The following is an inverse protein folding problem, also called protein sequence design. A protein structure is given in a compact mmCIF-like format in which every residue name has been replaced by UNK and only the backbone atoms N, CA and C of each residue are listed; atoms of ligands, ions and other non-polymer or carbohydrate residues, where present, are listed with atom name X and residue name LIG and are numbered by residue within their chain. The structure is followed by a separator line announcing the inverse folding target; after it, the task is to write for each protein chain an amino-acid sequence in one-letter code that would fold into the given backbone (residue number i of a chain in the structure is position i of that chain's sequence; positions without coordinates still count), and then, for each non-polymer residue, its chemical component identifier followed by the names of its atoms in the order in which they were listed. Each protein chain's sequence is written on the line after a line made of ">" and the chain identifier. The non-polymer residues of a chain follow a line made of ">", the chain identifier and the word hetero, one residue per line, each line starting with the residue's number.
data_IF_419153539932
#
_entry.id   IF_419153539932
#
_cell.length_a   1.000
_cell.length_b   1.000
_cell.length_c   1.000
_cell.angle_alpha   90.00
_cell.angle_beta   90.00
_cell.angle_gamma   90.00
#
_symmetry.space_group_name_H-M   'P 1'
#
loop_
_entity.id
_entity.type
_entity.pdbx_description
1 polymer ?
#
# COMPACT_ATOMS: atom_id res chain seq x y z
N UNK A 1 -22.68 0.48 -6.61
CA UNK A 1 -23.44 0.55 -4.85
C UNK A 1 -22.12 0.09 -3.49
N UNK A 2 -21.47 -1.42 -3.79
CA UNK A 2 -20.33 -1.33 -3.06
C UNK A 2 -19.00 -0.85 -3.24
N UNK A 3 -18.68 -0.28 -4.49
CA UNK A 3 -17.66 1.10 -4.47
C UNK A 3 -18.20 1.76 -4.06
N UNK A 4 -19.55 2.64 -3.97
CA UNK A 4 -19.37 4.27 -3.46
C UNK A 4 -19.52 3.71 -2.03
N UNK A 5 -19.85 2.62 -1.33
CA UNK A 5 -19.89 2.36 -0.18
C UNK A 5 -18.41 2.38 0.61
N UNK A 6 -17.45 1.80 -0.13
CA UNK A 6 -15.75 1.66 -0.13
C UNK A 6 -15.30 2.67 0.60
N UNK A 7 -15.89 3.97 -1.00
CA UNK A 7 -15.41 5.29 -0.96
C UNK A 7 -15.96 6.09 0.49
N UNK A 8 -16.71 5.74 1.05
CA UNK A 8 -17.24 6.42 1.90
C UNK A 8 -16.57 5.78 3.18
N UNK A 9 -15.77 5.42 3.42
CA UNK A 9 -15.07 4.42 5.04
C UNK A 9 -13.57 5.50 5.02
N UNK A 10 -13.08 5.98 3.71
CA UNK A 10 -12.41 6.78 4.26
C UNK A 10 -12.49 8.80 4.00
N UNK A 11 -11.63 9.53 4.06
CA UNK A 11 -11.25 10.56 4.57
C UNK A 11 -10.47 11.18 2.94
N UNK A 12 -10.30 12.45 2.26
CA UNK A 12 -9.38 12.43 1.69
C UNK A 12 -8.25 12.81 2.74
N UNK A 13 -8.21 13.70 3.35
CA UNK A 13 -7.06 14.08 4.28
C UNK A 13 -6.30 12.70 5.01
N UNK A 14 -7.11 11.99 5.06
CA UNK A 14 -6.64 10.18 5.82
C UNK A 14 -5.74 9.73 4.24
N UNK A 15 -6.23 10.11 2.73
CA UNK A 15 -5.34 9.48 1.79
C UNK A 15 -4.21 10.73 1.39
N UNK A 16 -4.37 12.04 2.10
CA UNK A 16 -2.92 12.92 1.72
C UNK A 16 -2.25 12.68 2.32
N UNK A 17 -2.48 11.70 3.84
CA UNK A 17 -1.58 11.57 4.59
C UNK A 17 -0.22 10.61 4.12
N UNK A 18 -0.67 10.07 3.15
CA UNK A 18 0.00 8.70 1.90
C UNK A 18 1.22 9.31 2.02
N UNK A 19 2.51 9.13 2.24
CA UNK A 19 3.85 9.78 2.15
C UNK A 19 3.75 10.48 0.41
N UNK A 20 3.49 9.32 -0.37
CA UNK A 20 3.80 10.26 -2.12
C UNK A 20 2.67 11.02 -2.28
N UNK A 21 1.44 10.80 -1.43
CA UNK A 21 0.13 11.96 -2.04
C UNK A 21 0.47 12.98 -1.60
N UNK A 22 1.23 13.03 0.06
CA UNK A 22 1.46 14.31 0.40
C UNK A 22 2.87 14.62 -0.11
N UNK A 23 3.47 14.43 -0.77
CA UNK A 23 4.65 14.77 -1.34
C UNK A 23 4.62 15.41 -3.15
N UNK A 24 3.54 14.94 -3.50
CA UNK A 24 2.61 15.06 -4.96
C UNK A 24 1.84 16.52 -4.70
N UNK A 25 1.16 16.50 -3.70
CA UNK A 25 0.21 17.43 -3.29
C UNK A 25 0.81 18.60 -3.00
N UNK A 26 1.63 19.00 -1.96
CA UNK A 26 2.34 19.93 -1.72
C UNK A 26 3.49 20.27 -2.86
N UNK A 27 3.70 19.55 -3.90
CA UNK A 27 4.73 19.87 -4.94
C UNK A 27 3.79 20.54 -6.20
N UNK A 28 2.16 20.76 -6.33
CA UNK A 28 1.53 20.93 -7.12
C UNK A 28 1.82 20.01 -8.48
N UNK A 29 1.97 18.30 -7.91
CA UNK A 29 1.69 17.07 -8.85
C UNK A 29 0.40 16.63 -8.94
N UNK A 30 -0.07 16.50 -10.17
CA UNK A 30 -1.25 16.06 -10.42
C UNK A 30 -1.39 15.03 -9.57
N UNK A 31 -2.45 14.34 -8.84
CA UNK A 31 -3.08 13.36 -8.03
C UNK A 31 -4.17 13.06 -8.69
N UNK A 32 -4.58 11.77 -9.37
CA UNK A 32 -5.42 11.60 -10.08
C UNK A 32 -6.63 10.86 -9.09
N UNK A 33 -7.92 10.96 -8.87
CA UNK A 33 -8.74 10.49 -7.98
C UNK A 33 -8.76 9.82 -8.04
N UNK A 34 -9.21 8.15 -8.84
CA UNK A 34 -8.50 6.57 -9.05
C UNK A 34 -7.64 6.18 -7.98
N UNK A 35 -6.66 7.28 -7.65
CA UNK A 35 -5.84 6.55 -7.58
C UNK A 35 -5.70 6.42 -5.51
N UNK A 36 -6.53 7.27 -5.38
CA UNK A 36 -7.05 6.84 -3.88
C UNK A 36 -7.83 4.97 -4.05
N UNK A 37 -8.42 4.67 -5.03
CA UNK A 37 -9.07 3.70 -5.52
C UNK A 37 -7.92 2.90 -4.56
N UNK A 38 -6.82 2.69 -5.27
CA UNK A 38 -5.85 1.77 -4.57
C UNK A 38 -5.85 1.37 -3.52
N UNK A 39 -5.95 2.10 -2.20
CA UNK A 39 -5.99 1.87 -1.01
C UNK A 39 -6.78 1.31 -0.35
N UNK A 40 -7.85 1.65 -0.91
CA UNK A 40 -8.35 0.73 -0.82
C UNK A 40 -9.36 -0.05 -0.80
N UNK A 41 -9.01 -0.64 -2.55
CA UNK A 41 -9.29 -1.90 -2.60
C UNK A 41 -8.13 -3.04 -2.16
N UNK A 42 -6.87 -2.50 -2.24
CA UNK A 42 -5.91 -3.28 -0.92
C UNK A 42 -6.33 -3.97 -0.12
N UNK A 43 -7.10 -2.66 1.36
CA UNK A 43 -7.22 -2.98 2.27
C UNK A 43 -8.49 -3.80 2.23
N UNK A 44 -9.45 -2.95 1.21
CA UNK A 44 -10.82 -4.73 1.19
C UNK A 44 -10.31 -6.33 1.03
N UNK A 45 -9.48 -6.23 0.06
CA UNK A 45 -9.23 -7.75 -0.42
C UNK A 45 -8.78 -8.28 1.40
N UNK A 46 -8.10 -7.74 2.47
CA UNK A 46 -8.19 -7.98 3.77
C UNK A 46 -9.39 -8.28 4.45
N UNK A 47 -10.47 -7.25 4.10
CA UNK A 47 -11.80 -7.69 4.69
C UNK A 47 -12.15 -9.04 3.67
N UNK A 48 -12.31 -9.25 2.82
CA UNK A 48 -12.97 -10.21 1.59
C UNK A 48 -11.79 -11.58 2.59
N UNK A 49 -10.99 -11.87 2.83
CA UNK A 49 -10.34 -13.32 3.02
C UNK A 49 -10.30 -13.24 4.48
N UNK A 50 -10.87 -12.28 5.17
CA UNK A 50 -10.96 -12.43 6.64
C UNK A 50 -9.04 -12.13 7.53
N UNK A 51 -7.53 -11.80 6.84
CA UNK A 51 -6.63 -11.95 7.03
C UNK A 51 -6.43 -11.63 8.59
N UNK A 52 -5.97 -12.49 8.95
CA UNK A 52 -5.27 -12.51 10.36
C UNK A 52 -3.61 -11.39 10.53
N UNK A 53 -3.11 -11.85 9.09
CA UNK A 53 -2.04 -11.09 8.84
C UNK A 53 -1.89 -10.77 7.71
N UNK A 54 -1.00 -9.34 7.62
CA UNK A 54 -0.82 -8.77 6.16
C UNK A 54 0.64 -8.57 6.39
N UNK A 55 1.44 -9.56 5.53
CA UNK A 55 3.41 -9.13 4.80
C UNK A 55 3.13 -8.17 3.85
N UNK A 56 4.02 -7.10 4.33
CA UNK A 56 4.51 -5.63 3.11
C UNK A 56 6.04 -5.43 3.53
N UNK A 57 6.71 -4.76 2.43
CA UNK A 57 7.87 -4.02 2.81
C UNK A 57 7.48 -2.87 3.44
N UNK A 58 8.47 -2.32 4.06
CA UNK A 58 8.37 -1.14 4.83
C UNK A 58 7.55 0.33 3.99
N UNK A 59 7.66 0.12 2.63
CA UNK A 59 6.97 1.06 2.05
C UNK A 59 5.31 1.01 1.83
N UNK A 60 4.67 -0.57 2.34
CA UNK A 60 3.10 -0.82 2.27
C UNK A 60 2.50 -0.32 3.52
N UNK A 61 3.43 0.33 4.59
CA UNK A 61 2.54 0.66 5.83
C UNK A 61 1.43 1.35 5.73
N UNK A 62 1.14 2.61 4.95
CA UNK A 62 0.01 2.80 4.86
C UNK A 62 -0.89 2.13 4.35
N UNK A 63 -0.94 1.26 3.18
CA UNK A 63 -1.88 0.09 2.92
C UNK A 63 -2.78 -0.99 3.63
N UNK A 64 -1.52 -1.19 4.98
CA UNK A 64 -1.56 -2.69 5.48
C UNK A 64 -2.49 -1.55 6.65
N UNK A 65 -2.24 -0.26 6.92
CA UNK A 65 -2.85 -0.03 8.03
C UNK A 65 -4.55 0.75 7.53
N UNK A 66 -4.68 1.16 6.47
CA UNK A 66 -5.86 1.12 5.36
C UNK A 66 -6.44 -0.60 5.63
N UNK A 67 -6.16 -1.38 5.78
CA UNK A 67 -6.54 -2.71 5.61
C UNK A 67 -7.36 -2.95 7.20
N UNK A 68 -6.73 -2.91 7.90
CA UNK A 68 -7.19 -2.85 9.36
C UNK A 68 -8.29 -2.17 9.51
N UNK A 69 -8.21 -0.47 9.43
CA UNK A 69 -9.28 0.39 9.37
C UNK A 69 -10.38 -0.17 8.53
N UNK A 70 -10.19 -0.49 7.59
CA UNK A 70 -11.27 -1.59 6.87
C UNK A 70 -11.95 -3.01 7.94
N UNK A 71 -11.09 -3.42 7.88
CA UNK A 71 -11.77 -4.57 8.84
C UNK A 71 -12.07 -4.28 9.93
N UNK A 72 -11.89 -3.26 10.52
CA UNK A 72 -12.53 -2.82 11.74
C UNK A 72 -13.97 -1.82 11.46
N UNK A 73 -13.90 -1.46 10.33
CA UNK A 73 -15.37 -0.57 9.84
C UNK A 73 -16.48 -1.93 9.44
N UNK A 74 -15.84 -2.84 9.55
CA UNK A 74 -16.55 -4.16 8.70
C UNK A 74 -16.67 -4.99 10.01
N UNK A 75 -16.64 -4.76 10.99
CA UNK A 75 -16.46 -5.76 12.49
C UNK A 75 -15.89 -6.58 12.34
N UNK A 76 -15.00 -7.02 11.77
CA UNK A 76 -13.73 -8.20 11.64
C UNK A 76 -12.80 -7.62 12.27
N UNK A 77 -11.96 -8.59 12.42
CA UNK A 77 -10.80 -8.95 14.14
C UNK A 77 -9.37 -8.26 12.92
N UNK A 78 -9.17 -7.11 13.30
CA UNK A 78 -8.27 -6.93 12.56
C UNK A 78 -6.86 -7.43 12.85
N UNK A 79 -6.51 -7.56 11.28
CA UNK A 79 -4.95 -7.94 10.84
C UNK A 79 -4.10 -7.47 11.51
N UNK A 80 -2.37 -8.20 11.46
CA UNK A 80 -1.26 -8.09 12.32
C UNK A 80 -0.35 -7.26 11.11
N UNK A 81 0.16 -6.46 10.93
CA UNK A 81 0.76 -6.09 9.92
C UNK A 81 2.86 -6.13 10.18
N UNK A 82 3.10 -7.06 8.90
CA UNK A 82 4.30 -7.32 9.52
C UNK A 82 5.31 -7.09 8.36
N UNK A 83 5.94 -6.03 8.72
CA UNK A 83 6.49 -5.07 7.65
C UNK A 83 7.97 -5.18 7.41
N UNK A 84 8.48 -5.64 6.13
CA UNK A 84 9.92 -5.91 6.44
C UNK A 84 11.35 -5.05 5.36
N UNK A 85 11.89 -4.71 5.82
CA UNK A 85 13.19 -3.79 5.04
C UNK A 85 13.22 -4.15 3.77
N UNK A 86 13.33 -3.08 2.65
CA UNK A 86 13.43 -3.34 1.42
C UNK A 86 14.83 -3.46 0.77
N UNK A 87 15.00 -4.81 -0.15
CA UNK A 87 16.32 -5.15 -0.12
C UNK A 87 17.08 -3.84 -0.86
N UNK A 88 18.11 -3.60 -0.66
CA UNK A 88 19.16 -2.64 -1.69
C UNK A 88 19.46 -3.16 -2.86
N UNK A 89 19.30 -2.88 -4.01
CA UNK A 89 20.19 -3.21 -5.20
C UNK A 89 21.88 -3.14 -5.11
N UNK A 90 22.28 -4.13 -6.35
CA UNK A 90 23.52 -4.14 -7.18
C UNK A 90 24.35 -2.96 -6.69
N UNK A 91 23.66 -1.50 -6.92
CA UNK A 91 24.23 -0.83 -6.38
C UNK A 91 24.37 0.19 -5.31
N UNK A 92 23.97 -0.92 -4.51
CA UNK A 92 23.95 -0.72 -2.29
C UNK A 92 23.71 0.51 -2.51
N UNK A 93 22.79 1.50 -2.69
CA UNK A 93 22.42 2.37 -2.56
C UNK A 93 20.89 2.57 -2.86
N UNK A 94 20.35 2.08 -3.91
CA UNK A 94 18.84 2.24 -4.23
C UNK A 94 18.24 1.00 -3.88
N UNK A 95 16.53 1.14 -3.64
CA UNK A 95 15.80 -0.09 -3.71
C UNK A 95 16.05 -0.78 -4.96
N UNK A 96 16.20 -2.40 -4.83
CA UNK A 96 16.36 -3.75 -5.83
C UNK A 96 15.09 -3.36 -6.71
N UNK A 97 15.34 -2.73 -8.09
CA UNK A 97 14.27 -2.18 -8.77
C UNK A 97 14.44 -3.13 -10.63
N UNK A 98 13.50 -3.50 -11.67
CA UNK A 98 14.08 -4.14 -12.57
C UNK A 98 14.41 -2.37 -13.13
N UNK A 99 13.77 -1.56 -13.35
CA UNK A 99 13.34 -0.30 -13.87
C UNK A 99 15.16 0.12 -13.41
N UNK A 100 15.97 0.04 -12.79
CA UNK A 100 16.85 0.85 -12.37
C UNK A 100 17.81 -0.22 -12.59
N UNK A 101 17.85 -1.75 -13.02
CA UNK A 101 18.67 -2.73 -13.95
C UNK A 101 19.93 -3.33 -12.64
N UNK A 102 19.48 -3.03 -11.16
CA UNK A 102 20.17 -3.20 -10.10
C UNK A 102 19.70 -4.75 -9.70
N UNK A 103 19.08 -5.28 -10.23
CA UNK A 103 18.34 -6.51 -9.72
C UNK A 103 19.30 -7.92 -10.27
N UNK A 104 18.89 -8.97 -8.86
CA UNK A 104 19.31 -10.50 -9.15
C UNK A 104 17.73 -11.00 -9.40
N UNK A 105 18.00 -11.52 -11.18
CA UNK A 105 16.04 -11.99 -11.48
C UNK A 105 16.36 -13.39 -10.97
N UNK A 106 14.72 -13.77 -10.14
CA UNK A 106 14.82 -15.42 -9.52
C UNK A 106 14.90 -16.61 -10.99
N UNK A 107 15.08 -16.17 -12.03
CA UNK A 107 15.30 -17.37 -13.22
C UNK A 107 16.74 -16.82 -13.87
N UNK A 108 17.37 -15.95 -13.36
CA UNK A 108 18.67 -15.67 -13.89
C UNK A 108 19.37 -17.34 -14.19
N UNK A 109 20.76 -17.35 -15.01
CA UNK A 109 21.12 -18.55 -15.17
C UNK A 109 22.56 -18.53 -13.77
N UNK A 110 22.35 -19.67 -13.20
CA UNK A 110 23.38 -20.13 -12.55
C UNK A 110 24.76 -19.46 -12.21
#
# INVERSE_FOLDING_TARGET
>A
PQVIGLLGTATVGQMLAKEDFAKRYGSGTPIALHEFLYPLLQGYDSVAVDADVELGGTDQKFNVAMGRDLQRHFNQGTQFGLLLPILVGLDGVQKMSKSLGNTVGLEEDP
#
